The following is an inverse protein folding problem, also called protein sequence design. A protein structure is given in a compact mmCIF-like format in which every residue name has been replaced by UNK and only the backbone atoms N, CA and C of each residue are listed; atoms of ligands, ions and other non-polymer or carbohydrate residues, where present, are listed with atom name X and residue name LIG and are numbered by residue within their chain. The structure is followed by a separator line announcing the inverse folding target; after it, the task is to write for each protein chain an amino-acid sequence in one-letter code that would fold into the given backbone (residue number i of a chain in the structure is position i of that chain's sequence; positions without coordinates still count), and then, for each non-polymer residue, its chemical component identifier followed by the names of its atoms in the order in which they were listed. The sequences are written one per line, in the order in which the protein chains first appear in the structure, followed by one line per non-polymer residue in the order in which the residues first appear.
data_IF_636979773607
#
_entry.id   IF_636979773607
#
_cell.length_a   1.000
_cell.length_b   1.000
_cell.length_c   1.000
_cell.angle_alpha   90.00
_cell.angle_beta   90.00
_cell.angle_gamma   90.00
#
_symmetry.space_group_name_H-M   'P 1'
#
loop_
_entity.id
_entity.type
_entity.pdbx_description
1 polymer ?
#
# COMPACT_ATOMS: atom_id res chain seq x y z
N UNK A 1 -55.70 44.43 19.72
CA UNK A 1 -54.99 43.74 17.90
C UNK A 1 -54.20 43.32 18.87
N UNK A 2 -54.24 41.63 18.34
CA UNK A 2 -53.01 40.93 18.87
C UNK A 2 -52.40 40.37 17.56
N UNK A 3 -51.25 40.74 17.48
CA UNK A 3 -50.26 40.54 16.43
C UNK A 3 -49.40 38.79 16.55
N UNK A 4 -50.14 38.01 16.50
CA UNK A 4 -49.50 36.63 16.54
C UNK A 4 -47.98 36.19 15.79
N UNK A 5 -47.20 36.23 16.51
CA UNK A 5 -45.54 35.86 16.07
C UNK A 5 -45.83 34.38 15.91
N UNK A 6 -45.71 33.83 14.60
CA UNK A 6 -45.55 33.00 14.30
C UNK A 6 -44.11 32.47 14.23
N UNK A 7 -43.69 31.89 14.57
CA UNK A 7 -41.92 31.36 15.01
C UNK A 7 -42.35 29.92 14.06
N UNK A 8 -41.45 30.01 12.91
CA UNK A 8 -41.22 28.80 11.69
C UNK A 8 -39.78 28.11 12.12
N UNK A 9 -39.75 27.24 13.06
CA UNK A 9 -38.67 26.52 13.08
C UNK A 9 -38.14 25.86 12.12
N UNK A 10 -37.32 26.07 11.14
CA UNK A 10 -36.85 25.23 10.13
C UNK A 10 -35.97 23.87 10.87
N UNK A 11 -36.82 22.96 10.85
CA UNK A 11 -35.66 21.65 11.22
C UNK A 11 -34.09 21.80 10.21
N UNK A 12 -33.48 22.01 10.21
CA UNK A 12 -32.15 21.49 9.19
C UNK A 12 -32.05 19.64 9.73
N UNK A 13 -32.25 19.58 8.66
CA UNK A 13 -32.24 17.88 9.06
C UNK A 13 -30.38 17.29 8.05
N UNK A 14 -29.47 17.64 9.31
CA UNK A 14 -28.36 17.22 8.72
C UNK A 14 -27.94 15.79 7.98
N UNK A 15 -27.94 15.05 7.09
CA UNK A 15 -27.69 13.77 6.61
C UNK A 15 -26.78 13.58 6.97
N UNK A 16 -26.01 12.91 7.87
CA UNK A 16 -24.59 12.34 7.98
C UNK A 16 -24.63 11.46 7.05
N UNK A 17 -23.54 11.61 6.01
CA UNK A 17 -22.92 10.08 5.16
C UNK A 17 -22.06 9.52 5.80
N UNK A 18 -22.78 8.42 6.61
CA UNK A 18 -21.56 7.64 7.11
C UNK A 18 -20.69 6.74 6.07
N UNK A 19 -19.94 7.43 5.89
CA UNK A 19 -18.59 6.47 5.03
C UNK A 19 -18.50 5.12 5.68
N UNK A 20 -18.86 4.17 5.34
CA UNK A 20 -18.00 2.67 5.91
C UNK A 20 -16.97 2.57 5.00
N UNK A 21 -15.76 3.19 5.70
CA UNK A 21 -14.97 2.05 5.38
C UNK A 21 -14.61 0.84 5.63
N UNK A 22 -14.64 0.05 4.60
CA UNK A 22 -14.47 -1.56 4.79
C UNK A 22 -13.07 -1.49 5.22
N UNK A 23 -13.08 -2.48 6.39
CA UNK A 23 -11.77 -2.87 6.87
C UNK A 23 -11.07 -4.06 6.15
N UNK A 24 -9.74 -4.20 5.65
CA UNK A 24 -9.59 -5.19 4.70
C UNK A 24 -9.72 -6.45 5.91
N UNK A 25 -9.93 -7.40 5.07
CA UNK A 25 -9.78 -9.26 5.94
C UNK A 25 -9.19 -9.63 5.54
N UNK A 26 -8.14 -10.41 6.56
CA UNK A 26 -7.29 -10.98 6.39
C UNK A 26 -7.13 -12.17 5.41
N UNK A 27 -7.00 -13.02 3.97
CA UNK A 27 -7.08 -14.08 3.62
C UNK A 27 -5.79 -15.39 3.50
N UNK A 28 -4.85 -14.56 4.25
CA UNK A 28 -4.17 -15.54 4.50
C UNK A 28 -2.94 -14.77 5.71
N UNK A 29 -2.24 -15.69 5.48
CA UNK A 29 -0.54 -15.30 6.61
C UNK A 29 0.66 -16.56 6.49
N UNK A 30 1.55 -15.95 5.82
CA UNK A 30 2.46 -16.62 5.44
C UNK A 30 3.80 -16.39 5.38
N UNK A 31 4.56 -16.72 6.59
CA UNK A 31 5.57 -16.26 7.20
C UNK A 31 5.51 -14.64 7.16
N UNK A 32 6.58 -14.07 6.71
CA UNK A 32 6.61 -12.20 6.61
C UNK A 32 5.83 -12.08 5.29
N UNK A 33 4.66 -12.74 4.97
CA UNK A 33 3.61 -12.18 4.43
C UNK A 33 2.05 -12.26 4.31
N UNK A 34 1.61 -11.54 4.21
CA UNK A 34 -0.17 -11.55 4.76
C UNK A 34 -1.09 -11.04 3.06
N UNK A 35 -1.83 -12.16 2.77
CA UNK A 35 -2.91 -11.49 1.81
C UNK A 35 -4.03 -10.75 2.31
N UNK A 36 -5.02 -9.99 1.66
CA UNK A 36 -6.11 -9.68 1.96
C UNK A 36 -7.01 -9.40 0.67
N UNK A 37 -8.18 -8.81 1.39
CA UNK A 37 -8.68 -8.84 0.59
C UNK A 37 -10.30 -7.29 1.45
N UNK A 38 -10.69 -6.31 0.21
CA UNK A 38 -11.46 -5.65 0.49
C UNK A 38 -12.25 -5.40 -0.17
N UNK A 39 -14.32 -5.01 0.18
CA UNK A 39 -14.65 -4.34 -0.87
C UNK A 39 -14.39 -2.92 -1.25
N UNK A 40 -15.02 -2.13 -1.66
CA UNK A 40 -15.02 -1.23 -2.34
C UNK A 40 -15.95 -1.06 -3.15
N UNK A 41 -16.27 0.67 -3.52
CA UNK A 41 -17.42 1.00 -4.26
C UNK A 41 -16.86 0.67 -5.91
N UNK A 42 -15.66 0.56 -6.17
CA UNK A 42 -14.97 0.01 -7.66
C UNK A 42 -15.01 -1.14 -7.47
N UNK A 43 -15.43 -2.32 -6.60
CA UNK A 43 -15.42 -3.78 -6.42
C UNK A 43 -14.20 -4.13 -5.24
N UNK A 44 -13.92 -5.21 -5.58
CA UNK A 44 -13.12 -5.98 -4.86
C UNK A 44 -11.41 -5.43 -5.36
N UNK A 45 -10.49 -5.34 -4.10
CA UNK A 45 -9.59 -5.30 -3.77
C UNK A 45 -8.54 -6.23 -3.00
N UNK A 46 -7.93 -6.79 -3.66
CA UNK A 46 -6.94 -7.42 -3.02
C UNK A 46 -5.66 -7.51 -2.94
N UNK A 47 -4.94 -7.97 -1.47
CA UNK A 47 -3.37 -7.46 -1.95
C UNK A 47 -2.36 -8.25 -1.39
N UNK A 48 -1.21 -8.76 -1.69
CA UNK A 48 -0.50 -9.40 -0.68
C UNK A 48 1.01 -8.36 0.15
N UNK A 49 1.06 -7.98 1.48
CA UNK A 49 1.66 -6.74 2.09
C UNK A 49 2.86 -7.89 3.09
N UNK A 50 3.90 -6.95 2.83
CA UNK A 50 4.86 -7.35 4.16
C UNK A 50 5.11 -5.88 4.87
N UNK A 51 5.88 -6.15 6.38
CA UNK A 51 6.25 -5.25 6.89
C UNK A 51 7.80 -5.61 6.94
N UNK A 52 8.93 -4.59 6.66
CA UNK A 52 10.09 -4.88 6.93
C UNK A 52 10.50 -5.49 8.27
N UNK A 53 11.44 -6.17 8.47
CA UNK A 53 12.32 -7.21 9.11
C UNK A 53 12.71 -6.19 9.95
N UNK A 54 14.09 -5.26 8.93
CA UNK A 54 14.87 -4.02 10.04
C UNK A 54 14.56 -2.94 9.42
N UNK A 55 14.90 -1.54 10.02
CA UNK A 55 14.71 -0.52 9.42
C UNK A 55 15.92 0.26 9.97
N UNK A 56 16.44 1.21 8.93
CA UNK A 56 17.90 1.94 9.40
C UNK A 56 16.79 3.13 8.76
N UNK A 57 17.74 4.90 9.50
CA UNK A 57 18.32 4.63 10.93
C UNK A 57 17.07 4.21 12.10
N UNK A 58 17.73 3.83 13.21
CA UNK A 58 16.18 3.62 14.25
C UNK A 58 16.36 4.94 15.01
N UNK A 59 17.10 6.26 14.54
CA UNK A 59 16.66 7.55 14.96
C UNK A 59 15.88 8.00 14.43
N UNK A 60 15.18 7.73 13.19
CA UNK A 60 14.35 7.93 12.46
C UNK A 60 12.52 7.66 12.60
N UNK A 61 11.80 7.79 13.82
CA UNK A 61 10.96 6.78 14.35
C UNK A 61 9.64 7.00 12.75
N UNK A 62 9.59 5.95 12.49
CA UNK A 62 8.45 5.71 11.15
C UNK A 62 7.89 4.33 11.38
N UNK A 63 6.55 4.67 11.03
CA UNK A 63 5.19 3.30 11.05
C UNK A 63 4.53 3.51 10.12
N UNK A 64 4.46 2.25 9.69
CA UNK A 64 3.25 1.96 8.67
C UNK A 64 4.49 1.44 7.48
N UNK A 65 6.14 1.33 7.08
CA UNK A 65 6.31 0.87 6.55
C UNK A 65 5.85 -0.65 5.94
N UNK A 66 5.52 -0.54 4.01
CA UNK A 66 5.02 -1.96 3.73
C UNK A 66 5.41 -1.53 2.21
N UNK A 67 5.44 -3.20 1.87
CA UNK A 67 5.71 -3.59 -0.20
C UNK A 67 4.50 -4.18 -0.09
N UNK A 68 4.00 -3.67 -1.19
CA UNK A 68 2.72 -4.16 -1.58
C UNK A 68 2.72 -5.10 -3.13
N UNK A 69 1.74 -6.07 -3.25
CA UNK A 69 1.39 -6.38 -4.81
C UNK A 69 -0.24 -6.12 -4.42
N UNK A 70 -0.90 -5.32 -5.55
CA UNK A 70 -2.41 -5.00 -5.34
C UNK A 70 -2.70 -5.45 -6.43
N UNK A 71 -4.28 -6.25 -6.74
CA UNK A 71 -5.09 -6.49 -7.49
C UNK A 71 -6.27 -5.45 -7.15
N UNK A 72 -6.75 -4.85 -8.01
CA UNK A 72 -8.16 -4.38 -8.74
C UNK A 72 -8.45 -4.33 -9.87
N UNK A 73 -9.45 -5.34 -10.14
CA UNK A 73 -10.08 -5.99 -11.03
C UNK A 73 -11.17 -4.72 -11.53
N UNK A 74 -11.53 -4.24 -10.86
CA UNK A 74 -12.79 -3.09 -11.00
C UNK A 74 -11.93 -1.90 -11.59
N UNK A 75 -10.90 -1.84 -11.68
CA UNK A 75 -10.17 -0.72 -12.31
C UNK A 75 -9.39 -1.25 -13.06
N UNK A 76 -8.99 -2.71 -13.39
CA UNK A 76 -8.35 -2.89 -14.24
C UNK A 76 -6.87 -3.24 -14.18
N UNK A 77 -6.46 -3.21 -12.89
CA UNK A 77 -5.11 -3.00 -12.46
C UNK A 77 -4.71 -4.44 -12.09
N UNK A 78 -3.67 -5.40 -12.62
CA UNK A 78 -2.86 -6.19 -12.01
C UNK A 78 -1.10 -5.57 -11.46
N UNK A 79 -1.24 -7.00 -10.55
CA UNK A 79 0.24 -6.71 -10.34
C UNK A 79 1.33 -5.36 -9.80
N UNK A 80 0.02 -4.43 -9.46
CA UNK A 80 0.76 -2.91 -8.89
C UNK A 80 1.70 -3.31 -7.83
N UNK A 81 2.80 -3.04 -8.16
CA UNK A 81 3.95 -3.18 -6.85
C UNK A 81 3.89 -1.34 -6.39
N UNK A 82 3.46 -1.53 -5.18
CA UNK A 82 3.62 -0.07 -4.30
C UNK A 82 4.67 -0.47 -3.06
N UNK A 83 5.14 0.36 -2.38
CA UNK A 83 6.04 1.20 -1.24
C UNK A 83 5.79 1.70 -0.57
N UNK A 84 6.03 1.85 0.69
CA UNK A 84 5.15 3.03 1.34
C UNK A 84 6.76 2.59 2.75
N UNK A 85 8.06 3.74 2.82
CA UNK A 85 9.07 3.63 4.01
C UNK A 85 7.75 4.61 5.32
N UNK A 86 6.92 4.60 5.34
CA UNK A 86 6.11 5.71 6.98
C UNK A 86 6.71 7.27 6.63
N UNK A 87 7.04 7.27 5.48
CA UNK A 87 7.45 9.12 5.70
C UNK A 87 7.26 9.60 4.45
N UNK A 88 6.96 10.77 4.26
CA UNK A 88 7.02 11.36 2.59
C UNK A 88 8.60 11.77 2.10
N UNK A 89 8.33 11.24 0.55
CA UNK A 89 9.54 10.71 -0.28
C UNK A 89 9.99 12.16 -0.55
N UNK A 90 11.21 12.27 -0.64
CA UNK A 90 12.23 12.80 -1.55
C UNK A 90 11.79 12.70 -2.96
N UNK A 91 11.63 13.28 -4.04
CA UNK A 91 11.07 13.07 -5.41
C UNK A 91 12.20 11.81 -6.24
N UNK A 92 11.80 11.07 -6.52
CA UNK A 92 12.76 10.47 -7.40
C UNK A 92 14.14 8.98 -6.44
N UNK A 93 14.07 8.65 -5.12
CA UNK A 93 15.08 8.46 -4.04
C UNK A 93 14.38 7.36 -3.91
N UNK A 94 13.53 6.56 -4.14
CA UNK A 94 13.08 5.37 -4.17
C UNK A 94 14.01 4.35 -4.86
N UNK A 95 14.51 3.42 -4.22
CA UNK A 95 15.02 2.15 -4.90
C UNK A 95 14.79 0.91 -4.06
N UNK A 96 14.56 -0.33 -5.10
CA UNK A 96 14.57 -1.69 -4.68
C UNK A 96 15.66 -2.62 -4.92
N UNK A 97 16.52 -3.40 -4.08
CA UNK A 97 17.31 -3.93 -4.35
C UNK A 97 17.62 -5.21 -4.21
N UNK A 98 17.67 -6.60 -4.87
CA UNK A 98 17.78 -7.73 -4.63
C UNK A 98 19.17 -8.44 -5.10
N UNK A 99 20.16 -8.69 -4.69
CA UNK A 99 21.26 -9.66 -5.16
C UNK A 99 21.92 -8.08 -6.38
N UNK A 100 22.64 -8.40 -7.76
CA UNK A 100 22.50 -7.28 -8.16
C UNK A 100 21.49 -6.60 -9.14
N UNK A 101 19.97 -6.67 -8.99
CA UNK A 101 19.24 -6.45 -9.75
C UNK A 101 18.62 -4.93 -8.81
N UNK A 102 18.46 -3.99 -9.68
CA UNK A 102 18.18 -2.85 -9.01
C UNK A 102 16.96 -2.22 -9.85
N UNK A 103 15.56 -1.55 -9.17
CA UNK A 103 14.94 -0.99 -9.40
C UNK A 103 14.65 0.38 -8.67
N UNK A 104 14.16 1.36 -9.98
CA UNK A 104 13.73 2.64 -9.27
C UNK A 104 12.56 2.48 -9.49
N UNK A 105 11.46 3.43 -8.33
CA UNK A 105 10.19 3.86 -8.21
C UNK A 105 10.43 4.95 -8.35
N UNK A 106 9.08 5.81 -8.75
CA UNK A 106 8.27 7.09 -9.03
C UNK A 106 7.97 7.07 -7.84
N UNK A 107 7.95 7.80 -6.99
CA UNK A 107 7.34 8.37 -5.66
C UNK A 107 6.29 9.58 -5.63
N UNK A 108 5.54 9.44 -4.97
CA UNK A 108 4.50 11.25 -4.92
C UNK A 108 3.79 10.87 -3.05
N UNK A 109 4.21 11.39 -2.11
CA UNK A 109 4.20 11.50 -0.92
C UNK A 109 4.73 10.56 -0.09
N UNK A 110 4.09 9.90 0.06
CA UNK A 110 4.40 8.46 0.97
C UNK A 110 4.36 7.04 0.16
N UNK A 111 4.14 7.30 -1.12
CA UNK A 111 3.94 6.19 -1.39
C UNK A 111 5.11 6.07 -2.89
N UNK A 112 5.30 4.99 -3.41
CA UNK A 112 6.32 4.71 -4.85
C UNK A 112 5.90 3.67 -5.31
N UNK A 113 5.75 3.16 -6.68
CA UNK A 113 5.42 2.80 -7.84
C UNK A 113 6.65 2.52 -8.70
N UNK A 114 6.54 1.31 -9.77
CA UNK A 114 6.80 1.36 -10.76
C UNK A 114 6.23 1.41 -11.75
N UNK A 115 6.92 2.25 -13.04
CA UNK A 115 6.05 3.06 -14.10
C UNK A 115 5.41 2.57 -14.85
N UNK A 116 5.71 0.91 -14.81
CA UNK A 116 5.08 -0.09 -15.93
C UNK A 116 4.95 -1.32 -15.60
N UNK A 117 4.16 -2.08 -16.48
CA UNK A 117 3.68 -3.47 -16.54
C UNK A 117 4.56 -4.19 -16.40
N UNK A 118 5.70 -4.39 -17.20
CA UNK A 118 6.99 -4.59 -18.13
C UNK A 118 7.86 -5.13 -16.69
N UNK A 119 7.91 -3.58 -15.92
CA UNK A 119 8.64 -3.81 -14.85
C UNK A 119 8.28 -4.14 -13.47
N UNK A 120 6.97 -4.50 -13.47
CA UNK A 120 6.01 -4.80 -12.60
C UNK A 120 5.95 -6.44 -12.22
N UNK A 121 6.25 -6.68 -13.48
CA UNK A 121 6.13 -8.24 -13.87
C UNK A 121 8.09 -8.89 -13.71
N UNK A 122 8.60 -7.66 -13.76
CA UNK A 122 10.30 -8.32 -14.20
C UNK A 122 10.66 -8.84 -12.43
N UNK A 123 9.76 -7.21 -11.54
CA UNK A 123 10.23 -7.18 -9.89
C UNK A 123 9.37 -8.47 -9.36
N UNK A 124 8.42 -8.61 -9.85
CA UNK A 124 7.35 -9.79 -8.94
C UNK A 124 7.87 -11.15 -9.37
N UNK A 125 8.68 -11.26 -10.85
CA UNK A 125 9.34 -12.57 -11.00
C UNK A 125 11.33 -12.75 -10.23
N UNK A 126 11.62 -11.48 -9.86
CA UNK A 126 12.82 -11.41 -8.51
C UNK A 126 12.14 -11.49 -7.17
N UNK A 127 10.62 -10.83 -6.68
CA UNK A 127 10.63 -11.36 -5.56
C UNK A 127 9.93 -12.98 -5.23
N UNK A 128 9.45 -13.47 -5.96
CA UNK A 128 9.39 -14.99 -5.82
C UNK A 128 10.99 -15.69 -5.78
N UNK A 129 11.93 -15.05 -6.35
CA UNK A 129 13.19 -16.19 -6.57
C UNK A 129 14.35 -15.46 -5.36
N UNK A 130 14.00 -14.19 -4.96
CA UNK A 130 15.02 -13.56 -4.17
C UNK A 130 14.54 -14.11 -2.48
N UNK A 131 15.31 -13.94 -1.70
CA UNK A 131 15.37 -14.42 -0.14
C UNK A 131 15.07 -13.41 0.51
N UNK A 132 15.59 -11.96 0.29
CA UNK A 132 15.49 -10.57 0.34
C UNK A 132 15.37 -9.57 -0.27
N UNK A 133 15.26 -7.97 0.15
CA UNK A 133 15.31 -7.57 -0.65
C UNK A 133 15.37 -5.94 0.07
N UNK A 134 15.95 -5.21 -0.44
CA UNK A 134 16.60 -3.45 0.78
C UNK A 134 15.88 -2.68 -0.20
N UNK A 135 14.89 -1.78 0.30
CA UNK A 135 14.34 -1.02 0.20
C UNK A 135 14.96 0.56 0.76
N UNK A 136 15.51 1.72 -0.34
CA UNK A 136 16.19 2.49 -0.27
C UNK A 136 15.23 3.92 -0.26
N UNK A 137 15.53 4.82 0.16
CA UNK A 137 14.94 6.06 -0.06
C UNK A 137 15.36 6.98 0.35
N UNK A 138 14.89 8.10 0.71
CA UNK A 138 15.13 9.95 1.21
C UNK A 138 13.78 10.02 1.70
N UNK A 139 13.57 10.57 2.89
CA UNK A 139 12.58 11.70 3.55
C UNK A 139 12.56 12.95 2.88
N UNK A 140 11.57 13.59 2.72
CA UNK A 140 11.27 14.87 2.15
C UNK A 140 12.31 15.85 2.82
N UNK A 141 12.90 15.83 4.09
CA UNK A 141 13.88 16.49 4.59
C UNK A 141 15.58 15.89 4.10
N UNK A 142 15.57 15.03 3.04
CA UNK A 142 16.82 14.39 2.71
C UNK A 142 17.62 13.29 3.77
N UNK A 143 17.16 12.84 4.37
CA UNK A 143 17.57 11.95 5.49
C UNK A 143 17.30 10.06 4.74
N UNK A 144 18.61 9.78 4.94
CA UNK A 144 18.56 8.24 3.99
C UNK A 144 17.39 7.51 5.03
N UNK A 145 16.79 6.07 3.87
CA UNK A 145 16.35 5.20 5.20
C UNK A 145 16.21 3.93 4.34
N UNK A 146 16.90 2.77 5.22
CA UNK A 146 16.60 1.69 4.51
C UNK A 146 15.82 0.56 5.44
N UNK A 147 15.06 -0.26 4.61
CA UNK A 147 14.24 -0.96 5.11
C UNK A 147 14.63 -2.91 4.16
N UNK A 148 14.35 -3.31 4.95
CA UNK A 148 14.68 -4.90 5.03
C UNK A 148 13.29 -5.72 4.63
N UNK A 149 13.35 -6.51 3.97
CA UNK A 149 12.42 -7.57 3.57
C UNK A 149 12.64 -8.98 3.44
N UNK A 150 11.97 -9.61 3.94
CA UNK A 150 12.37 -11.63 3.58
C UNK A 150 11.19 -11.14 2.68
N UNK A 151 11.49 -12.05 1.80
CA UNK A 151 10.21 -12.44 0.44
C UNK A 151 9.91 -14.16 1.22
N UNK A 152 10.00 -14.60 2.23
CA UNK A 152 9.82 -15.79 2.58
C UNK A 152 8.44 -15.74 2.60
N UNK A 153 7.23 -16.83 1.99
CA UNK A 153 6.03 -16.57 1.49
C UNK A 153 5.29 -15.73 0.90
N UNK A 154 6.00 -14.91 0.48
CA UNK A 154 5.92 -13.83 -0.71
C UNK A 154 4.46 -14.86 -2.16
N UNK A 155 4.99 -15.56 -2.79
CA UNK A 155 4.66 -16.59 -3.48
C UNK A 155 3.62 -17.45 -3.13
N UNK A 156 3.31 -17.30 -1.84
CA UNK A 156 2.05 -18.01 -1.33
C UNK A 156 1.32 -16.41 -1.11
N UNK A 157 1.37 -15.83 -0.77
CA UNK A 157 0.47 -15.05 -0.38
C UNK A 157 -0.26 -13.68 -1.91
N UNK A 158 1.08 -13.46 -2.67
CA UNK A 158 0.53 -12.90 -3.95
C UNK A 158 -0.31 -13.83 -4.09
N UNK A 159 0.15 -15.65 -4.72
CA UNK A 159 -1.13 -16.34 -5.37
C UNK A 159 -2.40 -16.45 -4.76
N UNK A 160 -2.71 -16.52 -3.51
CA UNK A 160 -3.75 -16.49 -2.59
C UNK A 160 -4.52 -14.88 -2.81
N UNK A 161 -3.73 -13.49 -2.84
CA UNK A 161 -4.34 -12.29 -3.46
C UNK A 161 -5.00 -12.74 -4.56
N UNK A 162 -3.92 -12.80 -5.62
CA UNK A 162 -4.31 -12.68 -6.87
C UNK A 162 -5.71 -13.79 -7.40
N UNK A 163 -6.03 -14.93 -6.79
CA UNK A 163 -7.25 -16.02 -6.60
C UNK A 163 -8.24 -15.30 -6.13
N UNK A 164 -8.00 -14.83 -4.80
CA UNK A 164 -9.08 -14.10 -4.17
C UNK A 164 -9.68 -12.90 -5.04
N UNK A 165 -9.17 -12.25 -5.75
CA UNK A 165 -9.59 -11.28 -6.43
C UNK A 165 -9.77 -11.42 -8.22
N UNK A 166 -10.00 -13.11 -8.70
CA UNK A 166 -10.40 -13.46 -9.37
C UNK A 166 -11.46 -13.44 -9.97
#
# INVERSE_FOLDING_TARGET
MHLKKILTFLFLITFAFQANANTPKSTGKYKNWQSFSVETEKGKVCFAQSIPTKRAPSSIKRKGSRLFVTFRPGEKIKDEVSITSGHAYKSSTVTARSGKNDYTFFSQENFAWLLDNKEEQNFIRLMKRATNLIVKARTSKGAETTDHYSMMGFTKAYNTAKKTCN
#
